data_IF_957884592197
#
_entry.id   IF_957884592197
#
_cell.length_a   1.000
_cell.length_b   1.000
_cell.length_c   1.000
_cell.angle_alpha   90.00
_cell.angle_beta   90.00
_cell.angle_gamma   90.00
#
_symmetry.space_group_name_H-M   'P 1'
#
loop_
_entity.id
_entity.type
_entity.pdbx_description
1 polymer ?
#
# COMPACT_ATOMS: atom_id res chain seq x y z
N UNK A 1 -14.62 29.58 14.63
CA UNK A 1 -12.94 29.22 14.90
C UNK A 1 -12.77 27.57 14.26
N UNK A 2 -11.52 28.12 13.40
CA UNK A 2 -10.86 26.50 12.96
C UNK A 2 -10.69 26.12 13.82
N UNK A 3 -10.34 25.28 14.70
CA UNK A 3 -10.11 24.57 15.37
C UNK A 3 -8.52 23.52 14.41
N UNK A 4 -7.49 24.49 14.83
CA UNK A 4 -6.23 23.84 14.32
C UNK A 4 -6.21 22.85 15.34
N UNK A 5 -6.46 21.65 15.63
CA UNK A 5 -5.96 20.39 15.87
C UNK A 5 -4.52 20.28 15.68
N UNK A 6 -3.95 20.29 16.41
CA UNK A 6 -2.64 20.16 16.03
C UNK A 6 -2.05 18.76 15.61
N UNK A 7 -0.96 18.56 15.08
CA UNK A 7 -1.13 17.33 14.24
C UNK A 7 -0.71 16.09 16.18
N UNK A 8 -1.18 16.70 16.98
CA UNK A 8 -0.17 16.17 17.99
C UNK A 8 -0.85 15.26 18.92
N UNK A 9 -2.27 15.28 18.70
CA UNK A 9 -3.27 14.32 19.44
C UNK A 9 -4.12 13.22 18.39
N UNK A 10 -3.48 12.75 17.52
CA UNK A 10 -3.68 11.69 16.47
C UNK A 10 -3.44 10.84 16.92
N UNK A 11 -4.32 9.90 18.05
CA UNK A 11 -3.82 8.77 18.23
C UNK A 11 -4.14 7.32 17.07
N UNK A 12 -2.40 6.64 16.98
CA UNK A 12 -1.99 5.86 15.65
C UNK A 12 -3.24 4.72 15.61
N UNK A 13 -4.27 4.35 14.91
CA UNK A 13 -4.31 2.99 14.78
C UNK A 13 -3.73 1.13 14.98
N UNK A 14 -3.58 1.26 15.64
CA UNK A 14 -3.67 -0.36 15.66
C UNK A 14 -3.88 -1.15 15.20
N UNK A 15 -3.47 -2.47 15.00
CA UNK A 15 -3.73 -3.85 14.19
C UNK A 15 -5.59 -3.75 14.39
N UNK A 16 -5.88 -3.74 16.11
CA UNK A 16 -6.98 -3.94 16.53
C UNK A 16 -8.19 -2.56 16.14
N UNK A 17 -7.64 -1.73 16.46
CA UNK A 17 -7.60 -0.28 16.57
C UNK A 17 -8.66 0.21 15.21
N UNK A 18 -7.93 -0.67 13.98
CA UNK A 18 -8.16 -0.62 12.63
C UNK A 18 -9.46 -1.69 12.23
N UNK A 19 -9.32 -2.81 13.16
CA UNK A 19 -10.41 -3.66 12.84
C UNK A 19 -12.03 -3.08 13.77
N UNK A 20 -11.86 -2.67 14.56
CA UNK A 20 -12.90 -2.01 15.33
C UNK A 20 -13.72 -0.42 14.40
N UNK A 21 -12.76 0.06 13.96
CA UNK A 21 -13.36 1.09 12.68
C UNK A 21 -14.16 1.03 11.83
N UNK A 22 -13.22 -0.61 11.29
CA UNK A 22 -13.73 -0.88 9.87
C UNK A 22 -14.77 -1.61 10.15
N UNK A 23 -15.16 -2.41 11.42
CA UNK A 23 -16.55 -3.38 11.87
C UNK A 23 -17.90 -2.28 12.34
N UNK A 24 -17.63 -1.11 12.87
CA UNK A 24 -18.18 0.13 12.76
C UNK A 24 -19.10 0.52 11.42
N UNK A 25 -18.02 0.84 10.43
CA UNK A 25 -17.95 1.16 9.59
C UNK A 25 -19.21 -0.27 8.37
N UNK A 26 -18.58 -1.31 8.38
CA UNK A 26 -19.60 -2.46 8.21
C UNK A 26 -20.90 -2.77 8.66
N UNK A 27 -21.00 -2.12 9.41
CA UNK A 27 -22.23 -2.23 10.11
C UNK A 27 -22.97 -0.87 10.05
N UNK A 28 -22.33 0.47 9.51
CA UNK A 28 -22.95 1.54 9.54
C UNK A 28 -23.42 1.37 7.64
N UNK A 29 -22.66 1.00 6.91
CA UNK A 29 -22.67 0.59 5.00
C UNK A 29 -24.07 -0.19 5.52
N UNK A 30 -24.73 -1.19 6.36
CA UNK A 30 -25.59 -2.08 6.49
C UNK A 30 -27.04 -1.00 6.58
N UNK A 31 -26.76 -0.22 7.21
CA UNK A 31 -28.16 0.65 7.47
C UNK A 31 -28.61 1.44 6.49
N UNK A 32 -27.58 1.54 5.59
CA UNK A 32 -27.92 2.43 4.28
C UNK A 32 -28.44 1.55 3.24
N UNK A 33 -29.73 1.80 2.73
CA UNK A 33 -30.67 1.15 1.93
C UNK A 33 -29.51 1.13 0.10
N UNK A 34 -29.11 2.46 -0.06
CA UNK A 34 -28.41 3.07 -1.14
C UNK A 34 -27.37 2.11 -1.07
N UNK A 35 -26.24 2.18 0.18
CA UNK A 35 -25.05 1.26 0.00
C UNK A 35 -25.02 -0.40 -0.56
N UNK A 36 -26.48 -0.53 0.49
CA UNK A 36 -26.33 -2.17 0.41
C UNK A 36 -26.85 -2.51 -1.21
N UNK A 37 -27.48 -1.30 -2.20
CA UNK A 37 -27.60 -1.83 -3.45
C UNK A 37 -26.22 -2.21 -4.23
N UNK A 38 -25.36 -2.14 -3.85
CA UNK A 38 -23.96 -2.00 -4.44
C UNK A 38 -23.12 -3.19 -3.44
N UNK A 39 -23.39 -3.93 -2.47
CA UNK A 39 -22.42 -4.47 -1.53
C UNK A 39 -22.38 -5.76 -2.11
N UNK A 40 -21.10 -6.01 -1.98
CA UNK A 40 -20.58 -5.11 -1.03
C UNK A 40 -19.28 -4.33 -1.57
N UNK A 41 -19.08 -2.96 -0.25
CA UNK A 41 -18.86 -1.79 -0.89
C UNK A 41 -17.04 -2.67 -0.94
N UNK A 42 -16.11 -2.19 -1.98
CA UNK A 42 -15.03 -2.59 -2.19
C UNK A 42 -13.72 -1.64 -2.11
N UNK A 43 -13.04 -1.33 -1.23
CA UNK A 43 -12.03 -0.20 -1.39
C UNK A 43 -10.68 -1.26 -1.87
N UNK A 44 -9.34 -0.20 -2.12
CA UNK A 44 -8.23 -0.69 -2.44
C UNK A 44 -7.45 0.31 -0.88
N UNK A 45 -6.52 -0.40 -0.20
CA UNK A 45 -5.69 0.15 0.58
C UNK A 45 -4.38 0.18 0.24
N UNK A 46 -3.77 1.00 0.32
CA UNK A 46 -1.87 1.06 0.42
C UNK A 46 -0.91 2.16 1.57
N UNK A 47 -0.29 1.45 1.69
CA UNK A 47 0.41 2.53 2.87
C UNK A 47 0.36 1.95 4.05
N UNK A 48 0.43 2.91 5.35
CA UNK A 48 0.91 2.08 6.37
C UNK A 48 -0.91 0.97 6.95
N UNK A 49 -2.00 0.91 6.94
CA UNK A 49 -2.97 0.18 6.86
C UNK A 49 -2.38 -1.32 6.55
N UNK A 50 -1.66 -1.12 5.23
CA UNK A 50 -0.98 -2.41 4.55
C UNK A 50 0.28 -3.07 5.66
N UNK A 51 0.65 -2.53 6.07
CA UNK A 51 2.13 -2.19 6.53
C UNK A 51 1.62 -3.06 8.27
N UNK A 52 0.12 -2.26 8.63
CA UNK A 52 -0.20 -2.73 9.90
C UNK A 52 -0.97 -4.46 10.03
N UNK A 53 -1.82 -4.43 8.78
CA UNK A 53 -2.59 -5.36 8.37
C UNK A 53 -1.83 -6.75 8.21
N UNK A 54 -1.45 -6.68 6.91
CA UNK A 54 -1.07 -7.33 5.99
C UNK A 54 0.77 -7.88 5.83
N UNK A 55 1.31 -6.68 5.97
CA UNK A 55 3.00 -6.77 6.02
C UNK A 55 3.34 -7.05 7.62
N UNK A 56 2.46 -6.56 9.11
CA UNK A 56 3.01 -7.15 10.18
C UNK A 56 4.48 -6.32 10.26
N UNK A 57 5.10 -5.12 9.57
CA UNK A 57 6.24 -5.09 9.88
C UNK A 57 5.89 -3.54 10.46
N UNK A 58 4.88 -2.91 10.48
CA UNK A 58 4.46 -1.64 11.83
C UNK A 58 3.52 -2.29 13.14
N UNK A 59 3.66 -1.63 13.96
CA UNK A 59 2.34 -1.56 15.45
C UNK A 59 1.13 -0.93 14.88
N UNK A 60 1.20 0.30 14.52
CA UNK A 60 -0.11 0.94 13.62
C UNK A 60 0.52 1.89 12.81
N UNK A 61 -0.34 2.80 12.78
CA UNK A 61 -0.64 3.78 11.40
C UNK A 61 -1.94 5.09 11.43
N UNK A 62 -1.52 6.01 11.50
CA UNK A 62 -2.39 7.33 11.99
C UNK A 62 -3.62 7.33 10.85
N UNK A 63 -4.07 6.45 9.61
CA UNK A 63 -4.82 6.54 8.72
C UNK A 63 -4.83 5.08 8.27
N UNK A 64 -5.78 4.99 7.23
CA UNK A 64 -6.45 4.18 6.49
C UNK A 64 -6.31 4.94 4.91
N UNK A 65 -5.16 5.07 4.48
CA UNK A 65 -4.96 5.76 2.57
C UNK A 65 -6.29 4.64 2.13
N UNK A 66 -7.31 5.17 1.59
CA UNK A 66 -7.92 4.34 0.44
C UNK A 66 -8.29 4.75 -1.40
N UNK A 67 -8.77 4.05 -1.86
CA UNK A 67 -9.69 4.30 -3.03
C UNK A 67 -10.51 3.32 -3.13
N UNK A 68 -11.41 3.76 -3.73
CA UNK A 68 -13.32 3.51 -3.29
C UNK A 68 -13.62 3.12 -5.22
N UNK A 69 -14.36 1.26 -5.23
CA UNK A 69 -14.33 1.40 -6.67
C UNK A 69 -14.66 2.43 -7.36
N UNK A 70 -14.17 2.38 -8.69
CA UNK A 70 -13.87 3.84 -9.10
C UNK A 70 -15.64 4.03 -10.12
N UNK A 71 -16.43 2.61 -10.10
CA UNK A 71 -17.75 2.73 -10.37
C UNK A 71 -18.63 3.47 -9.36
N UNK A 72 -18.57 2.91 -7.86
CA UNK A 72 -19.21 3.85 -7.25
C UNK A 72 -18.74 5.14 -6.71
N UNK A 73 -17.36 5.64 -7.69
CA UNK A 73 -17.18 6.94 -7.03
C UNK A 73 -17.70 7.50 -8.31
N UNK A 74 -18.37 7.26 -9.46
CA UNK A 74 -19.06 7.51 -10.15
C UNK A 74 -20.45 8.37 -10.07
N UNK A 75 -20.97 7.46 -9.20
CA UNK A 75 -22.31 7.91 -8.85
C UNK A 75 -22.48 8.86 -7.52
N UNK A 76 -22.69 10.33 -8.01
CA UNK A 76 -22.23 10.99 -6.56
C UNK A 76 -23.21 10.87 -5.31
N UNK A 77 -24.66 10.49 -5.31
CA UNK A 77 -25.10 9.38 -4.58
C UNK A 77 -24.40 8.60 -3.66
N UNK A 78 -24.18 7.56 -4.33
CA UNK A 78 -23.35 6.43 -3.35
C UNK A 78 -22.02 6.83 -2.76
N UNK A 79 -21.38 7.92 -3.99
CA UNK A 79 -19.90 8.50 -2.84
C UNK A 79 -20.79 9.15 -2.16
N UNK A 80 -21.39 10.51 -1.65
CA UNK A 80 -21.92 11.06 -0.22
C UNK A 80 -22.44 10.48 0.56
N UNK A 81 -23.40 9.30 0.37
CA UNK A 81 -23.89 8.20 1.47
C UNK A 81 -22.51 7.83 2.50
N UNK A 82 -21.47 6.92 1.31
CA UNK A 82 -20.52 6.18 1.82
C UNK A 82 -19.62 7.22 2.40
N UNK A 83 -19.27 8.41 2.04
CA UNK A 83 -18.52 9.73 3.05
C UNK A 83 -19.66 10.37 3.70
N UNK A 84 -20.97 10.19 4.09
CA UNK A 84 -21.71 10.12 5.44
C UNK A 84 -21.59 8.92 6.61
N UNK A 85 -21.48 7.86 5.37
CA UNK A 85 -21.37 6.64 6.66
C UNK A 85 -19.83 6.53 7.35
N UNK A 86 -19.12 7.09 7.05
CA UNK A 86 -17.41 6.94 7.35
C UNK A 86 -17.66 8.55 8.46
N UNK A 87 -18.29 9.28 8.66
CA UNK A 87 -18.37 10.27 9.24
C UNK A 87 -19.47 10.50 10.13
N UNK A 88 -20.51 9.40 10.37
CA UNK A 88 -21.07 8.94 11.25
C UNK A 88 -20.09 7.73 12.37
N UNK A 89 -19.64 7.16 12.04
CA UNK A 89 -18.52 6.20 12.02
C UNK A 89 -17.30 7.00 12.84
N UNK A 90 -16.73 8.28 12.32
CA UNK A 90 -15.84 9.32 12.88
C UNK A 90 -16.67 9.45 14.19
N UNK A 91 -17.38 10.31 14.41
CA UNK A 91 -18.48 10.52 15.31
C UNK A 91 -18.47 9.77 16.76
N UNK A 92 -19.10 8.52 16.10
CA UNK A 92 -19.65 6.93 16.95
C UNK A 92 -18.40 6.46 18.07
N UNK A 93 -17.38 6.70 17.02
CA UNK A 93 -16.23 5.49 17.56
C UNK A 93 -15.00 6.66 18.29
N UNK A 94 -15.17 7.89 18.24
CA UNK A 94 -14.21 8.79 18.36
C UNK A 94 -13.25 9.17 17.79
N UNK A 95 -12.86 8.82 16.28
CA UNK A 95 -12.01 9.03 15.91
C UNK A 95 -11.60 10.45 15.12
N UNK A 96 -10.03 10.24 14.41
CA UNK A 96 -10.14 12.04 13.70
C UNK A 96 -10.77 11.80 12.06
N UNK A 97 -11.53 12.92 11.90
CA UNK A 97 -11.73 13.02 10.54
C UNK A 97 -11.29 12.66 9.22
N UNK A 98 -10.25 12.40 9.59
CA UNK A 98 -9.60 11.90 8.30
C UNK A 98 -8.58 10.25 8.52
N UNK A 99 -9.54 9.69 9.45
CA UNK A 99 -9.20 7.94 9.83
C UNK A 99 -8.84 7.59 8.74
N UNK A 100 -9.65 7.60 7.60
CA UNK A 100 -10.25 6.60 6.47
C UNK A 100 -10.32 7.76 5.43
N UNK A 101 -9.35 7.91 4.68
CA UNK A 101 -9.43 9.06 3.55
C UNK A 101 -9.45 8.28 2.00
N UNK A 102 -9.58 9.01 1.18
CA UNK A 102 -9.60 9.02 -0.21
C UNK A 102 -8.44 8.94 -1.29
N UNK A 103 -7.27 10.07 -0.16
CA UNK A 103 -5.66 9.83 -0.68
C UNK A 103 -4.73 9.26 -1.70
N UNK A 104 -5.08 7.92 -1.59
CA UNK A 104 -4.76 6.93 -2.63
C UNK A 104 -4.91 7.42 -4.36
N UNK A 105 -6.01 8.02 -4.41
CA UNK A 105 -6.39 8.45 -5.84
C UNK A 105 -5.60 9.93 -6.19
N UNK A 106 -5.17 10.82 -5.35
CA UNK A 106 -4.30 11.61 -5.86
C UNK A 106 -3.21 11.51 -6.25
N UNK A 107 -2.74 10.19 -6.10
CA UNK A 107 -1.18 9.35 -6.80
C UNK A 107 -1.53 9.14 -8.20
N UNK A 108 -2.62 8.24 -8.52
CA UNK A 108 -3.16 7.49 -9.55
C UNK A 108 -3.94 8.64 -10.43
N UNK A 109 -3.24 8.48 -11.81
CA UNK A 109 -4.09 9.26 -12.94
C UNK A 109 -5.61 8.50 -13.28
N UNK A 110 -6.30 9.77 -13.51
CA UNK A 110 -7.92 8.66 -14.01
C UNK A 110 -8.18 7.66 -14.88
N UNK A 111 -7.33 8.01 -15.55
CA UNK A 111 -7.30 6.23 -16.32
C UNK A 111 -6.99 5.02 -15.81
N UNK A 112 -5.85 5.28 -15.12
CA UNK A 112 -5.30 4.11 -14.54
C UNK A 112 -6.04 3.61 -13.20
N UNK A 113 -7.33 4.33 -12.60
CA UNK A 113 -7.79 4.17 -11.23
C UNK A 113 -8.77 2.11 -11.59
N UNK A 114 -9.17 2.60 -12.54
CA UNK A 114 -10.07 1.19 -12.59
C UNK A 114 -9.18 0.07 -12.77
N UNK A 115 -7.85 0.44 -13.73
CA UNK A 115 -6.75 -0.34 -13.88
C UNK A 115 -5.62 -1.09 -12.64
N UNK A 116 -5.68 -0.04 -11.64
CA UNK A 116 -5.01 -0.65 -10.25
C UNK A 116 -6.08 -0.86 -9.16
N UNK A 117 -7.42 -0.75 -9.40
CA UNK A 117 -8.04 -1.45 -8.68
C UNK A 117 -8.81 -2.75 -9.02
N UNK A 118 -8.73 -2.61 -10.45
CA UNK A 118 -9.20 -4.26 -10.42
C UNK A 118 -8.09 -5.18 -10.43
N UNK A 119 -6.66 -4.78 -10.31
CA UNK A 119 -5.15 -5.45 -10.41
C UNK A 119 -5.19 -6.16 -8.83
N UNK A 120 -5.67 -4.94 -8.28
CA UNK A 120 -5.61 -5.29 -7.10
C UNK A 120 -6.79 -6.30 -6.17
N UNK A 121 -8.07 -6.26 -6.80
CA UNK A 121 -8.81 -7.10 -6.49
C UNK A 121 -8.43 -8.28 -6.78
N UNK A 122 -7.72 -8.59 -8.15
CA UNK A 122 -7.85 -9.73 -8.71
C UNK A 122 -6.30 -10.74 -7.78
N UNK A 123 -5.33 -9.48 -7.02
CA UNK A 123 -4.62 -10.40 -6.35
C UNK A 123 -4.78 -11.18 -4.94
N UNK A 124 -6.03 -11.05 -4.41
CA UNK A 124 -7.00 -11.10 -3.92
C UNK A 124 -6.61 -11.17 -2.28
N UNK A 125 -5.44 -10.57 -1.53
CA UNK A 125 -4.86 -10.00 -0.39
C UNK A 125 -5.78 -8.90 0.03
N UNK A 126 -6.47 -9.58 1.13
CA UNK A 126 -7.38 -8.12 1.93
C UNK A 126 -6.75 -8.03 2.89
N UNK A 127 -6.70 -6.73 3.22
CA UNK A 127 -6.72 -5.84 4.56
C UNK A 127 -7.76 -6.18 5.44
N UNK A 128 -8.77 -6.03 5.16
CA UNK A 128 -10.32 -6.20 5.87
C UNK A 128 -11.10 -6.97 4.97
N UNK A 129 -11.87 -7.80 6.29
CA UNK A 129 -13.13 -8.61 5.24
C UNK A 129 -14.60 -8.06 6.29
N UNK A 130 -15.56 -7.46 5.86
CA UNK A 130 -16.21 -7.86 6.55
C UNK A 130 -17.68 -8.10 5.97
N UNK A 131 -19.00 -8.39 6.38
CA UNK A 131 -20.25 -8.55 5.41
C UNK A 131 -20.68 -7.72 4.40
N UNK A 132 -20.47 -6.63 4.21
CA UNK A 132 -20.93 -5.22 3.80
C UNK A 132 -19.87 -4.32 3.34
N UNK A 133 -18.26 -4.79 3.61
CA UNK A 133 -17.32 -4.01 3.79
C UNK A 133 -16.09 -4.71 3.50
N UNK A 134 -15.48 -4.71 1.82
CA UNK A 134 -13.60 -5.57 1.63
C UNK A 134 -13.24 -4.56 1.32
N UNK A 135 -11.85 -4.29 1.91
CA UNK A 135 -10.62 -3.57 1.68
C UNK A 135 -9.44 -4.59 1.40
N UNK A 136 -9.44 -4.48 0.15
CA UNK A 136 -7.93 -5.19 -0.47
C UNK A 136 -7.23 -4.28 -0.20
N UNK A 137 -5.59 -5.09 -0.43
CA UNK A 137 -4.43 -4.55 -0.97
C UNK A 137 -4.85 -3.90 -2.02
N UNK A 138 -4.41 -2.87 -2.18
CA UNK A 138 -3.31 -2.46 -3.75
C UNK A 138 -2.18 -3.30 -3.92
N UNK A 139 -2.04 -3.21 -5.61
CA UNK A 139 -1.32 -3.96 -6.51
C UNK A 139 -0.23 -3.72 -5.57
N UNK A 140 0.37 -4.68 -5.01
CA UNK A 140 1.73 -4.71 -4.49
C UNK A 140 2.85 -4.20 -4.71
N UNK A 141 3.08 -4.30 -6.32
CA UNK A 141 4.25 -3.96 -6.84
C UNK A 141 4.15 -2.26 -7.07
N UNK A 142 2.99 -1.64 -7.37
CA UNK A 142 2.43 -0.55 -7.57
C UNK A 142 3.10 0.26 -5.73
N UNK A 143 2.24 -0.69 -4.94
CA UNK A 143 2.79 0.02 -3.42
C UNK A 143 4.24 -0.01 -3.38
N UNK A 144 5.21 -1.03 -3.55
CA UNK A 144 6.56 -0.96 -3.95
C UNK A 144 6.94 0.39 -4.29
N UNK A 145 6.57 0.56 -5.52
CA UNK A 145 7.58 1.53 -6.04
C UNK A 145 6.98 2.84 -5.66
N UNK A 146 5.67 2.97 -5.08
CA UNK A 146 5.90 4.35 -4.38
C UNK A 146 6.45 4.20 -3.38
N UNK A 147 6.77 3.37 -2.30
CA UNK A 147 7.57 3.32 -1.66
C UNK A 147 9.03 3.66 -1.95
N UNK A 148 9.57 3.07 -2.51
CA UNK A 148 11.16 3.00 -2.99
C UNK A 148 11.19 4.80 -3.63
N UNK A 149 10.75 4.85 -4.55
CA UNK A 149 9.74 6.33 -5.03
C UNK A 149 10.17 7.42 -3.79
N UNK A 150 9.31 7.07 -2.33
CA UNK A 150 9.78 8.29 -1.35
C UNK A 150 11.03 7.96 -1.07
N UNK A 151 11.45 6.93 -0.73
CA UNK A 151 13.12 6.83 -0.11
C UNK A 151 13.93 7.86 -0.92
N UNK A 152 14.03 7.53 -2.84
CA UNK A 152 14.61 8.46 -3.26
C UNK A 152 14.60 10.14 -3.13
N UNK A 153 13.18 10.42 -2.93
CA UNK A 153 12.94 11.97 -2.45
C UNK A 153 13.10 12.58 -1.27
N UNK A 154 13.23 11.13 -0.40
CA UNK A 154 13.67 12.00 0.93
C UNK A 154 14.90 12.32 1.61
N UNK A 155 15.39 13.40 1.02
CA UNK A 155 16.37 14.45 0.92
C UNK A 155 17.00 14.97 2.11
N UNK A 156 15.97 15.00 3.33
CA UNK A 156 16.20 15.67 5.03
C UNK A 156 15.24 14.90 5.56
N UNK A 157 14.24 13.86 5.51
CA UNK A 157 13.69 13.50 6.41
C UNK A 157 14.29 12.13 7.19
N UNK A 158 14.93 11.95 7.79
CA UNK A 158 15.19 10.61 8.47
C UNK A 158 13.93 9.85 9.04
N UNK A 159 13.02 10.48 9.61
CA UNK A 159 12.42 9.57 9.98
C UNK A 159 11.37 9.42 8.93
N UNK A 160 10.94 9.62 7.93
CA UNK A 160 10.02 9.31 7.05
C UNK A 160 10.90 8.31 6.45
N UNK A 161 12.32 8.13 5.99
CA UNK A 161 12.81 7.44 5.07
C UNK A 161 13.29 6.08 5.80
N UNK A 162 13.35 5.64 7.37
CA UNK A 162 13.53 4.54 7.43
C UNK A 162 12.12 4.03 7.75
N UNK A 163 10.87 4.66 7.47
CA UNK A 163 9.77 4.03 7.61
C UNK A 163 9.41 3.60 6.24
N UNK A 164 9.85 4.17 5.31
CA UNK A 164 9.56 3.93 4.37
C UNK A 164 10.35 2.81 3.06
N UNK A 165 11.91 2.72 4.36
CA UNK A 165 12.39 1.60 3.98
C UNK A 165 12.00 0.62 4.25
N UNK A 166 11.55 -0.04 5.66
CA UNK A 166 11.02 -0.77 6.11
C UNK A 166 9.90 -1.69 5.34
N UNK A 167 8.84 -0.52 4.84
CA UNK A 167 7.84 -1.20 4.31
C UNK A 167 8.23 -1.31 3.19
N UNK A 168 9.22 -1.03 2.35
CA UNK A 168 9.55 -1.27 0.76
C UNK A 168 9.94 -2.83 1.12
N UNK A 169 11.04 -3.18 1.91
CA UNK A 169 11.78 -4.34 2.25
C UNK A 169 10.69 -5.52 2.32
N UNK A 170 9.22 -5.07 3.20
CA UNK A 170 8.02 -6.00 4.07
C UNK A 170 7.11 -6.36 2.59
N UNK A 171 7.44 -5.14 1.70
CA UNK A 171 6.43 -5.62 0.05
C UNK A 171 7.12 -6.52 -0.98
N UNK A 172 8.97 -6.19 -0.70
CA UNK A 172 9.50 -7.20 -1.21
C UNK A 172 9.30 -8.84 -1.14
N UNK A 173 8.96 -8.80 0.15
CA UNK A 173 9.09 -10.18 0.50
C UNK A 173 7.59 -10.86 0.39
N UNK A 174 6.81 -10.30 -0.07
CA UNK A 174 5.30 -10.31 -0.29
C UNK A 174 5.24 -10.27 -1.83
N UNK A 175 6.05 -9.84 -2.72
CA UNK A 175 6.11 -9.94 -3.99
C UNK A 175 6.89 -11.13 -4.70
N UNK A 176 8.09 -10.90 -4.32
CA UNK A 176 9.25 -12.14 -4.68
C UNK A 176 8.56 -13.81 -4.64
N UNK A 177 8.87 -14.63 -5.18
CA UNK A 177 8.36 -15.90 -4.99
C UNK A 177 9.34 -16.72 -4.21
N UNK A 178 8.31 -18.06 -2.82
CA UNK A 178 8.96 -17.68 -1.89
C UNK A 178 10.98 -18.90 -2.32
N UNK A 179 10.99 -19.49 -3.36
CA UNK A 179 12.31 -20.01 -3.75
C UNK A 179 12.23 -19.67 -4.79
N UNK A 180 12.01 -18.14 -5.40
CA UNK A 180 12.33 -17.62 -6.29
C UNK A 180 13.76 -16.89 -6.68
N UNK A 181 14.11 -16.56 -7.96
CA UNK A 181 14.91 -15.06 -7.95
C UNK A 181 14.31 -13.55 -7.01
N UNK A 182 15.69 -13.04 -6.77
CA UNK A 182 15.20 -11.49 -6.02
C UNK A 182 14.45 -10.78 -6.98
N UNK A 183 13.89 -9.71 -6.81
CA UNK A 183 13.17 -8.83 -7.55
C UNK A 183 14.53 -7.97 -8.19
N UNK A 184 14.53 -7.81 -9.77
CA UNK A 184 15.66 -6.68 -10.59
C UNK A 184 15.16 -5.24 -10.13
N UNK A 185 16.48 -4.86 -10.20
CA UNK A 185 16.35 -3.06 -10.38
C UNK A 185 16.09 -2.81 -11.50
N UNK A 186 15.76 -3.88 -12.91
CA UNK A 186 15.32 -3.00 -13.76
C UNK A 186 13.80 -3.32 -13.76
N UNK A 187 13.17 -4.55 -13.53
CA UNK A 187 12.04 -4.83 -12.58
C UNK A 187 11.16 -3.54 -11.92
N UNK A 188 11.90 -2.94 -11.09
CA UNK A 188 11.30 -1.74 -10.34
C UNK A 188 11.17 -0.34 -10.54
N UNK A 189 12.38 -0.30 -11.48
CA UNK A 189 12.27 1.01 -12.40
C UNK A 189 11.06 1.03 -13.50
N UNK A 190 10.62 -0.54 -13.90
CA UNK A 190 9.59 -0.21 -15.04
C UNK A 190 8.39 -0.86 -14.20
N UNK A 191 8.35 -0.48 -13.05
CA UNK A 191 6.93 -0.52 -11.91
C UNK A 191 5.79 0.67 -12.52
N UNK A 192 6.33 1.98 -13.15
CA UNK A 192 5.28 3.16 -13.14
C UNK A 192 4.71 3.09 -13.93
N UNK A 193 3.57 2.65 -13.51
CA UNK A 193 1.75 2.93 -13.75
C UNK A 193 1.55 3.85 -14.09
N UNK A 194 1.62 5.41 -13.74
CA UNK A 194 1.28 6.17 -14.58
C UNK A 194 1.95 6.78 -15.68
N UNK A 195 3.45 6.44 -15.83
CA UNK A 195 4.23 6.60 -17.01
C UNK A 195 4.61 7.47 -17.11
N UNK A 196 4.72 8.54 -16.65
CA UNK A 196 5.29 10.16 -16.63
C UNK A 196 5.93 10.14 -15.40
N UNK A 197 5.78 9.76 -13.84
CA UNK A 197 7.14 10.29 -12.97
C UNK A 197 8.28 8.95 -13.10
N UNK A 198 9.11 10.38 -12.76
CA UNK A 198 10.92 10.16 -12.65
C UNK A 198 10.58 8.62 -11.85
N UNK A 199 11.38 7.17 -12.45
CA UNK A 199 11.52 6.52 -12.12
C UNK A 199 12.29 6.26 -10.73
N UNK A 200 12.26 5.54 -9.76
CA UNK A 200 13.08 5.76 -8.56
C UNK A 200 14.80 5.43 -9.15
N UNK A 201 15.62 5.92 -8.36
CA UNK A 201 16.84 5.66 -8.77
C UNK A 201 17.54 4.42 -7.92
N UNK A 202 18.29 4.11 -8.57
CA UNK A 202 19.51 3.12 -8.16
C UNK A 202 19.85 2.71 -6.49
N UNK A 203 20.07 3.89 -5.97
CA UNK A 203 20.64 4.41 -4.73
C UNK A 203 19.67 4.31 -3.81
N UNK A 204 18.14 4.71 -4.16
CA UNK A 204 17.16 3.87 -3.30
C UNK A 204 16.56 2.68 -3.47
N UNK A 205 16.84 2.08 -4.62
CA UNK A 205 16.61 0.45 -4.70
C UNK A 205 17.98 -0.14 -4.01
N UNK A 206 19.01 0.08 -3.85
CA UNK A 206 19.59 -0.61 -3.06
C UNK A 206 19.68 0.07 -1.66
N UNK A 207 19.34 0.94 -1.40
CA UNK A 207 19.18 0.82 0.51
C UNK A 207 18.07 0.33 0.71
N UNK A 208 16.77 -0.36 0.05
CA UNK A 208 16.04 -1.26 0.26
C UNK A 208 16.61 -2.26 0.20
N UNK A 209 17.44 -2.99 -0.81
CA UNK A 209 17.92 -4.17 -1.30
C UNK A 209 18.82 -4.34 0.40
N UNK A 210 19.24 -3.60 0.88
CA UNK A 210 20.62 -3.72 1.60
C UNK A 210 19.55 -3.83 3.02
N UNK A 211 18.85 -2.89 3.54
CA UNK A 211 17.73 -3.27 4.53
C UNK A 211 17.25 -4.44 4.27
N UNK A 212 16.50 -5.47 2.86
CA UNK A 212 15.73 -6.11 2.89
C UNK A 212 16.91 -7.85 3.87
N UNK A 213 18.24 -7.09 2.74
CA UNK A 213 19.61 -8.40 3.47
C UNK A 213 19.97 -8.30 4.60
N UNK A 214 19.52 -7.35 5.25
CA UNK A 214 20.23 -7.33 7.05
C UNK A 214 19.32 -7.63 7.47
N UNK A 215 17.55 -7.61 7.37
CA UNK A 215 16.54 -7.81 7.90
C UNK A 215 16.25 -9.56 8.18
N UNK A 216 16.07 -9.97 6.29
CA UNK A 216 15.67 -11.39 6.69
C UNK A 216 16.55 -12.12 6.14
N UNK A 217 18.06 -11.81 5.65
CA UNK A 217 19.01 -12.93 5.88
C UNK A 217 18.88 -13.38 4.80
N UNK A 218 18.56 -12.83 3.77
CA UNK A 218 18.63 -13.20 2.10
C UNK A 218 18.43 -12.17 1.30
N UNK A 219 19.06 -12.22 -0.09
CA UNK A 219 18.69 -11.53 -1.27
C UNK A 219 17.06 -11.15 -1.51
N UNK A 220 16.85 -10.11 -1.33
CA UNK A 220 15.44 -9.94 -1.67
C UNK A 220 15.08 -8.89 -3.22
N UNK A 221 16.41 -7.55 -3.37
CA UNK A 221 16.50 -7.18 -4.39
C UNK A 221 17.79 -7.59 -5.23
N UNK A 222 17.74 -7.49 -6.22
CA UNK A 222 19.49 -7.58 -6.94
C UNK A 222 19.67 -7.13 -8.00
N UNK A 223 20.56 -6.74 -8.56
CA UNK A 223 20.87 -6.22 -9.83
C UNK A 223 21.29 -7.43 -11.00
N UNK A 224 20.62 -7.99 -12.04
CA UNK A 224 20.77 -8.80 -12.56
C UNK A 224 21.61 -8.77 -13.71
N UNK A 225 22.47 -9.55 -14.27
CA UNK A 225 23.12 -9.77 -15.37
C UNK A 225 23.05 -10.91 -16.15
N UNK A 226 23.05 -10.42 -17.69
CA UNK A 226 22.23 -11.91 -18.68
C UNK A 226 23.98 -12.27 -18.73
N UNK A 227 24.07 -13.53 -18.78
CA UNK A 227 25.55 -14.25 -19.30
C UNK A 227 24.54 -14.63 -20.81
N UNK A 228 25.86 -14.55 -21.67
CA UNK A 228 25.00 -14.68 -23.06
C UNK A 228 25.62 -16.61 -23.19
N UNK A 229 27.02 -16.82 -22.57
CA UNK A 229 27.49 -17.86 -22.75
C UNK A 229 26.37 -19.03 -21.90
N UNK A 230 25.39 -19.09 -20.79
CA UNK A 230 25.34 -19.36 -20.16
C UNK A 230 23.50 -19.23 -21.16
N UNK A 231 23.31 -18.14 -21.39
CA UNK A 231 22.25 -18.41 -21.90
C UNK A 231 21.03 -17.83 -20.62
N UNK A 232 21.48 -17.25 -19.29
CA UNK A 232 20.43 -17.34 -18.09
C UNK A 232 20.66 -15.88 -17.60
N UNK A 233 20.25 -15.17 -16.52
CA UNK A 233 20.48 -13.77 -15.59
C UNK A 233 21.17 -15.19 -14.01
N UNK A 234 22.36 -14.09 -13.85
CA UNK A 234 22.70 -13.92 -12.74
C UNK A 234 23.28 -12.57 -11.71
N UNK A 235 22.63 -12.81 -10.36
CA UNK A 235 22.95 -12.43 -9.38
C UNK A 235 24.26 -12.60 -8.31
N UNK A 236 24.19 -11.75 -8.29
CA UNK A 236 25.13 -12.14 -6.23
C UNK A 236 24.42 -12.58 -4.91
N UNK A 237 24.85 -12.97 -4.40
CA UNK A 237 24.06 -13.44 -3.25
C UNK A 237 24.90 -12.85 -2.19
N UNK A 238 25.09 -12.99 -0.56
CA UNK A 238 25.28 -12.18 0.51
C UNK A 238 26.70 -12.41 0.96
N UNK A 239 27.00 -13.32 0.08
CA UNK A 239 28.69 -14.06 -0.05
C UNK A 239 29.75 -13.26 -1.38
N UNK A 240 28.69 -12.69 -2.04
CA UNK A 240 29.51 -11.81 -3.14
C UNK A 240 29.68 -12.77 -3.88
N UNK A 241 29.43 -13.83 -4.18
CA UNK A 241 29.26 -15.31 -5.17
C UNK A 241 27.72 -15.18 -6.10
N UNK A 242 28.40 -15.46 -7.34
CA UNK A 242 27.46 -15.66 -8.76
C UNK A 242 26.45 -16.77 -8.26
N UNK A 243 24.92 -16.34 -8.42
CA UNK A 243 24.38 -17.23 -8.44
C UNK A 243 23.33 -17.24 -9.44
N UNK A 244 22.72 -18.32 -9.97
CA UNK A 244 21.92 -18.57 -11.08
C UNK A 244 20.17 -17.95 -11.30
N UNK A 245 19.72 -17.37 -11.67
CA UNK A 245 18.12 -17.13 -11.77
C UNK A 245 17.47 -18.49 -12.01
#
# INVERSE_FOLDING_TARGET
>A
MTSSLSRGDRAPLTYDEMGKALDLLDAEVAQSELLMSVCPIRLISVGGALAVRVCFNREASYDIDCMLDPNITRAADYLEEFMAAISRVTIKGGYVPDWLNRQVELFVCKEQRSRLFLESVQQGIKVYEGANLVIYAGRLSWALERKIRRVAHSRDRRRHKDVDVSDAAALVRLIKPQDGPPLSFKYIRELNLNGFEIPPTDEAIREVADYYAQKYGEVGIADMVWDADAGKWKYRDLQNEWVWC
#
